data_IF_716385350296
#
_entry.id   IF_716385350296
#
_cell.length_a   1.000
_cell.length_b   1.000
_cell.length_c   1.000
_cell.angle_alpha   90.00
_cell.angle_beta   90.00
_cell.angle_gamma   90.00
#
_symmetry.space_group_name_H-M   'P 1'
#
loop_
_entity.id
_entity.type
_entity.pdbx_description
1 polymer ?
#
# COMPACT_ATOMS: atom_id res chain seq x y z
N UNK A 1 -25.00 5.70 -14.81
CA UNK A 1 -24.95 6.79 -15.26
C UNK A 1 -24.58 7.54 -13.74
N UNK A 2 -26.11 7.12 -13.04
CA UNK A 2 -26.20 8.31 -11.64
C UNK A 2 -25.50 8.15 -10.14
N UNK A 3 -24.95 6.86 -10.19
CA UNK A 3 -24.00 6.19 -9.06
C UNK A 3 -22.31 7.19 -9.16
N UNK A 4 -21.97 7.41 -10.63
CA UNK A 4 -20.88 7.88 -11.23
C UNK A 4 -21.01 9.24 -10.63
N UNK A 5 -21.87 10.00 -11.12
CA UNK A 5 -21.97 11.34 -10.88
C UNK A 5 -22.07 11.72 -9.43
N UNK A 6 -22.77 10.76 -8.37
CA UNK A 6 -22.70 11.14 -7.44
C UNK A 6 -21.70 11.39 -6.32
N UNK A 7 -20.29 10.23 -6.95
CA UNK A 7 -19.09 9.75 -6.04
C UNK A 7 -18.49 10.92 -6.62
N UNK A 8 -18.66 11.76 -7.42
CA UNK A 8 -17.98 12.89 -8.64
C UNK A 8 -18.22 13.83 -7.23
N UNK A 9 -19.47 14.06 -7.04
CA UNK A 9 -19.95 15.34 -6.52
C UNK A 9 -19.55 15.12 -5.27
N UNK A 10 -19.26 14.16 -4.17
CA UNK A 10 -18.74 14.06 -2.74
C UNK A 10 -17.10 14.44 -3.04
N UNK A 11 -16.84 14.12 -4.13
CA UNK A 11 -15.00 13.93 -3.95
C UNK A 11 -14.95 15.61 -4.33
N UNK A 12 -15.46 16.52 -5.09
CA UNK A 12 -15.55 17.58 -5.32
C UNK A 12 -16.00 18.25 -4.50
N UNK A 13 -16.89 18.34 -3.63
CA UNK A 13 -16.37 18.76 -2.37
C UNK A 13 -15.86 18.44 -1.26
N UNK A 14 -15.49 17.22 -0.89
CA UNK A 14 -14.80 17.26 -0.14
C UNK A 14 -13.09 17.68 -0.66
N UNK A 15 -12.76 18.00 -1.84
CA UNK A 15 -11.63 18.66 -2.25
C UNK A 15 -11.79 20.29 -2.04
N UNK A 16 -12.87 20.89 -2.22
CA UNK A 16 -13.46 22.07 -1.78
C UNK A 16 -13.69 22.17 -0.01
N UNK A 17 -13.36 21.29 0.89
CA UNK A 17 -13.21 21.20 1.83
C UNK A 17 -15.09 21.83 2.55
N UNK A 18 -16.37 21.19 1.87
CA UNK A 18 -17.52 21.86 1.70
C UNK A 18 -17.92 20.66 2.42
N UNK A 19 -17.48 19.41 2.21
CA UNK A 19 -17.98 18.10 3.04
C UNK A 19 -17.53 18.28 4.39
N UNK A 20 -18.20 17.83 5.24
CA UNK A 20 -18.85 17.61 6.78
C UNK A 20 -19.06 16.60 7.56
N UNK A 21 -19.20 16.39 8.87
CA UNK A 21 -19.38 15.24 9.53
C UNK A 21 -21.24 15.31 9.43
N UNK A 22 -21.89 16.15 9.31
CA UNK A 22 -23.56 16.24 9.15
C UNK A 22 -23.64 15.74 7.95
N UNK A 23 -22.76 15.93 6.78
CA UNK A 23 -23.50 14.89 5.33
C UNK A 23 -23.01 13.76 5.60
N UNK A 24 -21.84 13.61 6.16
CA UNK A 24 -21.33 12.16 6.31
C UNK A 24 -22.49 10.87 7.07
N UNK A 25 -23.18 11.54 8.12
CA UNK A 25 -23.67 11.30 9.05
C UNK A 25 -24.85 11.09 7.92
N UNK A 26 -25.99 12.10 7.32
CA UNK A 26 -27.13 12.23 6.57
C UNK A 26 -26.86 10.77 5.45
N UNK A 27 -25.76 10.83 5.03
CA UNK A 27 -25.77 9.72 3.78
C UNK A 27 -25.39 8.00 4.44
N UNK A 28 -24.64 8.21 5.51
CA UNK A 28 -24.66 6.85 6.42
C UNK A 28 -26.10 6.74 6.90
N UNK A 29 -26.87 7.40 7.57
CA UNK A 29 -27.72 7.39 8.31
C UNK A 29 -28.12 6.04 9.49
N UNK A 30 -28.18 4.72 8.36
CA UNK A 30 -28.33 3.52 9.20
C UNK A 30 -27.29 2.48 9.02
N UNK A 31 -26.19 2.53 7.94
CA UNK A 31 -25.06 1.67 7.37
C UNK A 31 -23.69 2.19 7.84
N UNK A 32 -23.80 3.19 8.84
CA UNK A 32 -22.85 3.35 9.77
C UNK A 32 -21.73 2.49 9.84
N UNK A 33 -20.62 1.91 9.52
CA UNK A 33 -20.03 0.88 10.12
C UNK A 33 -18.19 1.06 10.94
N UNK A 34 -17.78 0.70 12.00
CA UNK A 34 -16.78 1.54 12.62
C UNK A 34 -15.85 0.10 12.13
N UNK A 35 -14.73 0.88 11.39
CA UNK A 35 -13.41 -0.48 10.88
C UNK A 35 -12.05 -0.38 11.58
N UNK A 36 -11.74 -1.14 12.12
CA UNK A 36 -9.99 -1.34 13.07
C UNK A 36 -9.25 -1.59 11.87
N UNK A 37 -8.08 -0.68 10.75
CA UNK A 37 -7.35 -1.29 10.02
C UNK A 37 -5.96 -1.01 11.33
N UNK A 38 -5.24 -2.57 11.09
CA UNK A 38 -4.16 -2.86 12.23
C UNK A 38 -2.96 -2.74 11.59
N UNK A 39 -3.13 -2.91 10.33
CA UNK A 39 -1.87 -2.67 10.02
C UNK A 39 -2.13 -2.41 7.88
N UNK A 40 -1.03 -1.71 7.27
CA UNK A 40 -0.96 -0.98 6.23
C UNK A 40 -1.11 -2.25 4.88
N UNK A 41 -0.57 -3.09 5.35
CA UNK A 41 -1.13 -4.59 4.69
C UNK A 41 -2.26 -5.78 5.32
N UNK A 42 -2.98 -4.98 5.73
CA UNK A 42 -4.19 -5.78 6.29
C UNK A 42 -5.78 -5.10 4.78
N UNK A 43 -5.11 -5.71 4.04
CA UNK A 43 -6.58 -5.95 2.96
C UNK A 43 -8.05 -6.62 3.35
N UNK A 44 -7.71 -6.98 4.21
CA UNK A 44 -9.42 -7.67 4.82
C UNK A 44 -10.84 -6.98 4.56
N UNK A 45 -10.98 -5.79 4.20
CA UNK A 45 -11.88 -4.82 3.83
C UNK A 45 -11.69 -4.08 2.68
N UNK A 46 -10.51 -3.60 2.49
CA UNK A 46 -10.37 -2.75 1.53
C UNK A 46 -9.46 -2.84 0.65
N UNK A 47 -8.95 -2.57 -0.34
CA UNK A 47 -7.87 -2.85 -1.29
C UNK A 47 -6.64 -2.26 -1.22
N UNK A 48 -5.55 -2.95 -1.16
CA UNK A 48 -4.07 -2.35 -0.54
C UNK A 48 -4.18 -1.29 -0.80
N UNK A 49 -4.59 -0.23 -1.97
CA UNK A 49 -4.18 1.28 -2.29
C UNK A 49 -5.17 1.76 -1.63
N UNK A 50 -6.46 1.43 -1.88
CA UNK A 50 -6.84 2.05 -0.68
C UNK A 50 -6.47 2.55 0.71
N UNK A 51 -6.04 1.30 1.29
CA UNK A 51 -5.34 1.08 2.82
C UNK A 51 -4.35 2.07 2.73
N UNK A 52 -3.29 1.97 2.21
CA UNK A 52 -2.16 2.56 2.05
C UNK A 52 -2.20 4.51 1.87
N UNK A 53 -3.70 4.68 1.13
CA UNK A 53 -4.12 6.16 1.01
C UNK A 53 -4.42 6.49 2.20
N UNK A 54 -5.67 5.94 3.12
CA UNK A 54 -5.98 6.15 4.37
C UNK A 54 -5.09 6.09 5.43
N UNK A 55 -3.78 5.78 5.55
CA UNK A 55 -3.07 5.67 6.21
C UNK A 55 -1.86 6.91 6.17
N UNK A 56 -1.81 7.65 5.01
CA UNK A 56 -1.82 9.04 4.28
C UNK A 56 -2.19 10.37 5.29
N UNK A 57 -3.78 9.72 5.38
CA UNK A 57 -4.73 11.13 5.83
C UNK A 57 -5.00 11.22 7.26
N UNK A 58 -4.71 12.81 7.20
CA UNK A 58 -4.91 13.09 8.71
C UNK A 58 -6.25 12.68 9.75
N UNK A 59 -6.48 12.66 10.93
CA UNK A 59 -7.72 12.47 11.25
C UNK A 59 -8.71 13.20 11.29
N UNK A 60 -10.22 13.26 11.14
CA UNK A 60 -11.11 13.66 10.83
C UNK A 60 -11.24 14.27 9.07
N UNK A 61 -10.63 14.01 7.89
CA UNK A 61 -10.86 13.69 7.01
C UNK A 61 -11.52 12.75 6.04
N UNK A 62 -11.95 13.06 5.35
CA UNK A 62 -12.64 11.87 4.08
C UNK A 62 -12.53 11.66 2.74
N UNK A 63 -12.59 10.33 2.49
CA UNK A 63 -12.67 10.15 1.15
C UNK A 63 -13.46 8.68 0.67
N UNK A 64 -13.35 8.45 -0.34
CA UNK A 64 -13.75 7.57 -1.07
C UNK A 64 -12.99 6.60 -1.56
N UNK A 65 -13.01 4.91 -1.08
CA UNK A 65 -12.07 4.03 -1.14
C UNK A 65 -13.08 2.74 -1.58
N UNK A 66 -11.58 2.30 -2.48
CA UNK A 66 -12.48 0.56 -2.75
C UNK A 66 -12.57 -0.45 -2.43
N UNK A 67 -13.41 -1.68 -2.15
CA UNK A 67 -12.85 -2.66 -1.83
C UNK A 67 -12.21 -3.57 -2.54
N UNK A 68 -12.55 -4.97 -2.52
CA UNK A 68 -11.50 -5.79 -3.33
C UNK A 68 -12.67 -6.28 -4.37
N UNK A 69 -14.05 -5.90 -4.12
CA UNK A 69 -15.17 -5.94 -4.92
C UNK A 69 -15.05 -4.74 -5.98
N UNK A 70 -14.12 -3.75 -5.89
CA UNK A 70 -14.83 -2.55 -6.72
C UNK A 70 -16.00 -1.96 -6.33
N UNK A 71 -16.49 -2.03 -5.03
CA UNK A 71 -17.36 -1.43 -4.02
C UNK A 71 -17.02 0.07 -3.55
N UNK A 72 -17.55 1.01 -3.89
CA UNK A 72 -16.81 2.81 -3.37
C UNK A 72 -17.62 2.84 -1.86
N UNK A 73 -16.38 2.81 -1.11
CA UNK A 73 -17.21 3.33 0.75
C UNK A 73 -16.74 4.58 0.67
N UNK A 74 -17.60 5.88 1.33
CA UNK A 74 -16.81 7.03 2.13
C UNK A 74 -16.63 6.68 3.13
N UNK A 75 -15.49 6.75 3.70
CA UNK A 75 -14.50 7.11 4.85
C UNK A 75 -14.31 8.48 5.12
N UNK A 76 -14.37 8.09 6.71
CA UNK A 76 -14.32 9.24 7.91
C UNK A 76 -13.19 8.40 8.53
N UNK A 77 -11.69 9.06 8.79
CA UNK A 77 -11.17 8.82 9.44
C UNK A 77 -11.03 8.98 10.74
N UNK A 78 -11.67 8.29 12.10
CA UNK A 78 -12.28 8.66 12.72
C UNK A 78 -10.66 8.92 13.80
N UNK A 79 -9.86 8.08 14.14
CA UNK A 79 -8.69 8.05 14.67
C UNK A 79 -7.51 7.65 14.17
N UNK A 80 -6.46 7.58 15.09
CA UNK A 80 -5.37 7.15 14.57
C UNK A 80 -3.66 7.19 15.28
N UNK A 81 -4.15 5.80 15.76
CA UNK A 81 -2.52 5.51 16.75
C UNK A 81 -1.26 5.48 15.97
N UNK A 82 -0.17 6.03 16.50
CA UNK A 82 1.12 6.25 16.39
C UNK A 82 1.62 4.70 17.22
N UNK A 83 1.78 3.70 16.82
CA UNK A 83 2.59 2.46 17.46
C UNK A 83 4.11 3.07 17.52
N UNK A 84 4.30 3.85 18.83
CA UNK A 84 5.63 3.68 18.88
C UNK A 84 6.87 2.83 18.88
N UNK A 85 7.79 2.29 17.93
CA UNK A 85 8.27 0.77 18.63
C UNK A 85 9.60 1.19 19.31
N UNK A 86 9.98 0.48 20.45
CA UNK A 86 11.09 1.08 20.46
C UNK A 86 12.30 -0.21 19.83
N UNK A 87 13.35 0.47 19.67
CA UNK A 87 14.38 0.10 18.92
C UNK A 87 15.24 -1.26 19.74
N UNK A 88 14.39 -1.83 20.39
CA UNK A 88 14.73 -2.92 21.20
C UNK A 88 13.47 -4.29 21.17
N UNK A 89 12.18 -4.09 20.43
CA UNK A 89 11.35 -4.42 20.24
C UNK A 89 11.71 -5.23 19.05
N UNK A 90 11.61 -7.07 19.44
CA UNK A 90 12.04 -7.79 18.29
C UNK A 90 11.29 -7.66 16.98
N UNK A 91 10.05 -7.33 16.57
CA UNK A 91 9.36 -7.06 15.74
C UNK A 91 9.98 -5.52 14.81
N UNK A 92 10.29 -4.83 15.41
CA UNK A 92 11.45 -3.48 15.06
C UNK A 92 12.64 -4.14 14.48
N UNK A 93 13.40 -4.94 15.26
CA UNK A 93 14.99 -5.41 14.87
C UNK A 93 14.36 -6.37 13.52
N UNK A 94 13.58 -6.80 13.46
CA UNK A 94 13.20 -7.96 12.76
C UNK A 94 12.58 -7.16 11.13
N UNK A 95 11.72 -5.99 11.12
CA UNK A 95 11.47 -5.24 10.11
C UNK A 95 12.50 -4.58 9.53
N UNK A 96 13.96 -4.23 10.64
CA UNK A 96 14.95 -2.99 10.27
C UNK A 96 15.95 -4.33 9.09
N UNK A 97 15.85 -5.25 10.12
CA UNK A 97 16.64 -6.49 8.91
C UNK A 97 15.86 -6.79 7.73
N UNK A 98 14.82 -6.91 7.56
CA UNK A 98 14.17 -7.17 6.17
C UNK A 98 13.88 -6.12 5.58
N UNK A 99 13.88 -4.96 5.79
CA UNK A 99 14.21 -3.57 4.49
C UNK A 99 16.25 -3.31 4.39
N UNK A 100 16.46 -4.21 5.15
CA UNK A 100 18.06 -3.97 4.62
C UNK A 100 18.81 -4.84 3.95
N UNK A 101 18.24 -5.99 4.27
CA UNK A 101 17.87 -7.37 2.91
C UNK A 101 17.12 -6.62 1.82
N UNK A 102 16.07 -5.93 1.64
CA UNK A 102 15.31 -5.76 0.35
C UNK A 102 16.01 -4.69 -0.40
N UNK A 103 16.91 -4.03 0.94
CA UNK A 103 17.31 -2.49 -0.43
C UNK A 103 18.51 -3.21 -0.56
N UNK A 104 19.18 -3.98 0.02
CA UNK A 104 20.35 -4.49 -0.47
C UNK A 104 20.20 -5.49 -1.96
N UNK A 105 19.40 -6.38 -1.69
CA UNK A 105 18.37 -6.92 -3.20
C UNK A 105 18.24 -6.17 -4.20
N UNK A 106 18.03 -4.72 -4.08
CA UNK A 106 17.32 -3.97 -4.80
C UNK A 106 18.82 -3.22 -5.78
N UNK A 107 19.97 -2.53 -4.43
CA UNK A 107 21.01 -2.28 -5.12
C UNK A 107 21.40 -3.25 -5.96
N UNK A 108 21.57 -4.72 -5.46
CA UNK A 108 22.87 -5.32 -6.42
C UNK A 108 22.23 -5.71 -7.79
N UNK A 109 20.67 -5.48 -7.86
CA UNK A 109 19.61 -6.07 -9.07
C UNK A 109 19.59 -4.87 -9.89
N UNK A 110 19.90 -3.31 -9.48
CA UNK A 110 19.92 -2.50 -10.32
C UNK A 110 21.81 -2.21 -10.77
N UNK A 111 22.37 -3.32 -10.00
CA UNK A 111 23.77 -2.73 -10.32
C UNK A 111 24.16 -3.87 -11.54
N UNK A 112 23.29 -5.40 -11.62
CA UNK A 112 23.16 -5.90 -12.82
C UNK A 112 22.98 -5.70 -13.61
N UNK A 113 22.00 -4.71 -13.76
CA UNK A 113 21.03 -4.03 -14.72
C UNK A 113 21.93 -3.04 -15.78
N UNK A 114 22.74 -2.46 -14.66
CA UNK A 114 23.82 -1.35 -14.99
C UNK A 114 24.80 -1.90 -15.93
N UNK A 115 25.38 -3.14 -15.48
CA UNK A 115 26.37 -4.16 -15.89
C UNK A 115 25.87 -4.49 -16.93
N UNK A 116 25.09 -5.29 -17.27
CA UNK A 116 24.31 -5.74 -18.67
C UNK A 116 24.23 -4.89 -19.71
N UNK A 117 23.49 -3.81 -19.24
CA UNK A 117 23.39 -2.41 -20.04
C UNK A 117 24.71 -2.21 -20.73
N UNK A 118 25.66 -1.69 -20.02
CA UNK A 118 27.19 -1.78 -20.43
C UNK A 118 28.28 -2.11 -21.14
N UNK A 119 28.08 -3.87 -20.55
CA UNK A 119 28.37 -4.66 -21.46
C UNK A 119 27.76 -5.79 -21.64
N UNK A 120 28.19 -6.62 -23.20
CA UNK A 120 27.50 -7.82 -23.73
C UNK A 120 28.29 -8.80 -23.32
N UNK A 121 27.22 -9.37 -21.71
CA UNK A 121 27.75 -10.80 -21.55
C UNK A 121 27.28 -11.51 -22.19
N UNK A 122 28.49 -12.48 -23.11
CA UNK A 122 28.05 -13.63 -23.64
C UNK A 122 28.49 -14.47 -22.70
N UNK A 123 27.53 -15.62 -22.56
CA UNK A 123 27.41 -16.97 -22.05
C UNK A 123 27.73 -18.18 -22.52
N UNK A 124 29.10 -18.90 -22.72
CA UNK A 124 29.20 -19.77 -23.59
C UNK A 124 28.68 -20.92 -22.84
N UNK A 125 27.52 -21.57 -23.42
CA UNK A 125 26.54 -22.62 -22.92
C UNK A 125 27.63 -24.13 -22.93
N UNK A 126 28.25 -24.26 -23.56
CA UNK A 126 29.02 -25.38 -23.54
C UNK A 126 30.58 -25.74 -22.31
N UNK A 127 30.25 -24.41 -21.78
CA UNK A 127 31.59 -24.11 -20.73
C UNK A 127 30.45 -24.59 -19.45
N UNK A 128 29.36 -23.81 -19.32
CA UNK A 128 28.37 -23.97 -18.50
C UNK A 128 27.75 -25.47 -17.92
N UNK A 129 27.55 -26.38 -19.19
CA UNK A 129 27.08 -27.24 -19.24
C UNK A 129 28.70 -28.21 -18.62
N UNK A 130 29.68 -28.15 -18.95
CA UNK A 130 30.71 -28.88 -18.17
C UNK A 130 30.82 -28.76 -17.22
N UNK A 131 30.73 -27.77 -16.71
CA UNK A 131 30.85 -27.42 -15.11
C UNK A 131 29.49 -28.19 -14.57
N UNK A 132 28.62 -27.60 -14.41
CA UNK A 132 27.97 -28.52 -14.18
C UNK A 132 27.48 -30.05 -14.33
N UNK A 133 28.17 -30.81 -15.30
CA UNK A 133 28.51 -32.22 -15.26
C UNK A 133 29.56 -32.39 -14.31
N UNK A 134 30.62 -31.73 -14.41
CA UNK A 134 31.68 -31.72 -13.12
C UNK A 134 31.08 -32.14 -12.10
N UNK A 135 30.55 -31.14 -11.66
CA UNK A 135 30.18 -31.49 -10.23
C UNK A 135 28.65 -32.36 -9.70
N UNK A 136 28.53 -33.12 -11.09
CA UNK A 136 27.64 -34.07 -10.51
C UNK A 136 28.22 -35.74 -10.05
#
# INVERSE_FOLDING_TARGET
KGKFDFNRKILEEIQNKEFNNSKFEDLGSNNLLNVEINTINDDSIFDINSIKMLYTLPVNSFTLVNDKDNKIFLVKIADSKKNFFNKSDEEYVQFVKNQNTDNRKSILQSYDQLLNNKYQVKVNQKTVDRVKNYFK
#
